data_IF_281061739147
#
_entry.id   IF_281061739147
#
_cell.length_a   1.000
_cell.length_b   1.000
_cell.length_c   1.000
_cell.angle_alpha   90.00
_cell.angle_beta   90.00
_cell.angle_gamma   90.00
#
_symmetry.space_group_name_H-M   'P 1'
#
loop_
_entity.id
_entity.type
_entity.pdbx_description
1 polymer ?
#
# COMPACT_ATOMS: atom_id res chain seq x y z
N UNK A 1 -9.29 29.93 -52.03
CA UNK A 1 -9.52 29.05 -52.78
C UNK A 1 -9.38 27.82 -52.24
N UNK A 2 -10.28 26.70 -51.56
CA UNK A 2 -11.31 26.58 -51.98
C UNK A 2 -11.77 25.46 -50.68
N UNK A 3 -12.64 25.53 -49.83
CA UNK A 3 -14.28 24.27 -49.89
C UNK A 3 -13.54 22.79 -49.75
N UNK A 4 -14.06 21.92 -49.00
CA UNK A 4 -15.05 22.26 -48.17
C UNK A 4 -14.99 20.52 -47.46
N UNK A 5 -15.69 20.34 -46.10
CA UNK A 5 -15.94 19.48 -45.44
C UNK A 5 -16.95 18.24 -45.95
N UNK A 6 -16.48 17.02 -45.64
CA UNK A 6 -17.67 15.44 -45.84
C UNK A 6 -16.77 14.25 -45.42
N UNK A 7 -17.81 13.51 -44.48
CA UNK A 7 -19.09 13.24 -44.38
C UNK A 7 -19.16 12.10 -43.19
N UNK A 8 -19.90 11.75 -42.49
CA UNK A 8 -20.27 10.52 -41.26
C UNK A 8 -21.85 10.29 -42.25
N UNK A 9 -21.83 9.33 -42.27
CA UNK A 9 -23.30 8.23 -42.11
C UNK A 9 -23.47 7.45 -40.99
N UNK A 10 -24.54 8.18 -40.09
CA UNK A 10 -26.14 7.39 -40.22
C UNK A 10 -26.07 6.38 -39.18
N UNK A 11 -27.40 6.66 -38.22
CA UNK A 11 -27.60 6.07 -37.32
C UNK A 11 -28.94 4.38 -38.79
N UNK A 12 -29.05 3.54 -37.41
CA UNK A 12 -29.62 2.47 -37.96
C UNK A 12 -30.93 2.45 -36.75
N UNK A 13 -32.02 2.29 -36.95
CA UNK A 13 -33.16 2.40 -36.41
C UNK A 13 -33.32 1.06 -35.92
N UNK A 14 -34.19 0.69 -34.66
CA UNK A 14 -34.68 -0.45 -34.32
C UNK A 14 -35.49 -0.87 -35.06
N UNK A 15 -36.44 -2.06 -34.27
CA UNK A 15 -37.78 -2.91 -34.32
C UNK A 15 -37.60 -3.61 -32.99
N UNK A 16 -38.09 -3.49 -31.15
CA UNK A 16 -39.97 -3.39 -31.23
C UNK A 16 -40.52 -4.94 -31.26
N UNK A 17 -40.64 -4.90 -30.36
CA UNK A 17 -41.64 -5.77 -29.74
C UNK A 17 -41.62 -7.51 -28.65
N UNK A 18 -42.20 -7.65 -27.89
CA UNK A 18 -43.05 -7.22 -27.37
C UNK A 18 -43.34 -7.94 -25.83
N UNK A 19 -44.21 -6.96 -25.33
CA UNK A 19 -45.66 -7.64 -24.17
C UNK A 19 -45.73 -9.13 -23.98
N UNK A 20 -45.36 -8.95 -22.81
CA UNK A 20 -47.09 -9.03 -21.73
C UNK A 20 -47.06 -10.30 -20.76
N UNK A 21 -47.75 -10.36 -19.38
CA UNK A 21 -48.29 -9.89 -19.43
C UNK A 21 -48.85 -10.16 -17.44
N UNK A 22 -49.32 -9.56 -16.51
CA UNK A 22 -50.27 -10.42 -15.69
C UNK A 22 -49.54 -10.80 -14.27
N UNK A 23 -49.95 -10.96 -12.67
CA UNK A 23 -51.15 -10.73 -12.56
C UNK A 23 -51.27 -10.20 -11.46
N UNK A 24 -51.97 -9.48 -10.98
CA UNK A 24 -53.40 -9.16 -9.65
C UNK A 24 -52.50 -9.79 -8.30
N UNK A 25 -53.06 -8.94 -7.37
CA UNK A 25 -53.58 -8.02 -6.68
C UNK A 25 -53.66 -7.63 -5.61
N UNK A 26 -53.65 -6.27 -4.63
CA UNK A 26 -53.72 -6.20 -3.01
C UNK A 26 -55.00 -7.13 -2.40
N UNK A 27 -55.07 -7.44 -1.42
CA UNK A 27 -55.56 -7.47 -0.55
C UNK A 27 -55.62 -6.65 0.81
N UNK A 28 -56.57 -6.22 1.16
CA UNK A 28 -57.35 -4.64 2.49
C UNK A 28 -57.91 -5.37 3.88
N UNK A 29 -57.39 -4.31 4.44
CA UNK A 29 -57.89 -3.97 6.05
C UNK A 29 -58.36 -4.99 6.93
N UNK A 30 -57.93 -4.73 7.94
CA UNK A 30 -58.61 -3.50 9.04
C UNK A 30 -58.79 -4.32 10.77
N UNK A 31 -58.38 -3.12 11.81
CA UNK A 31 -58.41 -2.87 13.24
C UNK A 31 -58.96 -3.72 13.91
N UNK A 32 -58.89 -3.77 14.89
CA UNK A 32 -60.03 -4.40 15.97
C UNK A 32 -59.64 -3.46 17.70
N UNK A 33 -60.49 -2.55 18.04
CA UNK A 33 -60.55 -1.93 18.99
C UNK A 33 -60.12 -2.86 20.43
N UNK A 34 -59.96 -2.58 21.38
CA UNK A 34 -60.02 -1.41 21.92
C UNK A 34 -60.41 -1.79 23.92
N UNK A 35 -60.18 -0.99 24.55
CA UNK A 35 -61.15 -0.32 25.84
C UNK A 35 -59.99 0.23 27.33
N UNK A 36 -60.55 0.90 27.69
CA UNK A 36 -60.35 2.13 28.20
C UNK A 36 -60.71 1.68 30.43
N UNK A 37 -59.70 2.22 31.21
CA UNK A 37 -59.88 3.04 32.42
C UNK A 37 -60.61 1.77 33.20
N UNK A 38 -60.74 2.11 34.51
CA UNK A 38 -60.35 3.20 35.66
C UNK A 38 -59.62 3.52 36.69
N UNK A 39 -59.24 4.83 37.42
CA UNK A 39 -58.71 5.45 38.62
C UNK A 39 -59.25 4.54 39.89
N UNK A 40 -58.18 4.07 40.33
CA UNK A 40 -58.23 4.19 42.38
C UNK A 40 -57.59 4.99 43.06
N UNK A 41 -58.29 5.49 43.92
CA UNK A 41 -57.94 6.76 44.50
C UNK A 41 -56.88 6.40 46.01
N UNK A 42 -55.64 7.10 46.32
CA UNK A 42 -55.00 7.30 47.54
C UNK A 42 -55.49 6.63 49.49
N UNK A 43 -54.31 6.57 50.09
CA UNK A 43 -53.96 7.68 51.02
C UNK A 43 -52.94 8.00 51.29
N UNK A 44 -52.39 8.79 51.88
CA UNK A 44 -51.27 10.02 52.12
C UNK A 44 -50.21 9.91 53.60
N UNK A 45 -48.78 10.19 53.13
CA UNK A 45 -47.63 10.79 54.35
C UNK A 45 -47.43 9.91 54.63
N UNK A 46 -46.01 9.79 55.38
CA UNK A 46 -45.37 11.24 55.70
C UNK A 46 -44.38 11.57 54.87
N UNK A 47 -43.72 12.78 55.24
CA UNK A 47 -43.01 13.81 54.33
C UNK A 47 -41.67 13.14 54.85
N UNK A 48 -40.58 12.96 53.91
CA UNK A 48 -39.25 12.84 53.75
C UNK A 48 -38.49 14.09 53.07
N UNK A 49 -37.85 14.97 53.67
CA UNK A 49 -36.69 15.56 52.99
C UNK A 49 -36.22 16.08 51.63
N UNK A 50 -36.65 17.10 51.47
CA UNK A 50 -36.59 17.85 50.31
C UNK A 50 -35.00 18.14 49.78
N UNK A 51 -34.43 17.00 49.57
CA UNK A 51 -32.80 17.21 48.66
C UNK A 51 -33.20 18.15 46.99
N UNK A 52 -32.36 18.47 46.40
CA UNK A 52 -32.64 18.83 44.88
C UNK A 52 -32.93 17.66 43.82
N UNK A 53 -33.81 17.46 42.58
CA UNK A 53 -33.64 16.26 41.93
C UNK A 53 -32.35 16.41 40.95
N UNK A 54 -31.61 14.86 41.64
CA UNK A 54 -30.41 14.90 40.72
C UNK A 54 -30.98 14.53 39.18
N UNK A 55 -30.05 15.89 38.52
CA UNK A 55 -30.80 16.24 37.10
C UNK A 55 -30.56 14.54 36.54
N UNK A 56 -31.82 14.01 35.92
CA UNK A 56 -30.79 12.89 35.18
C UNK A 56 -29.94 13.35 34.55
N UNK A 57 -28.99 12.93 34.77
CA UNK A 57 -27.44 12.81 33.83
C UNK A 57 -27.60 12.47 32.14
N UNK A 58 -27.87 13.62 31.88
CA UNK A 58 -27.63 14.10 30.24
C UNK A 58 -26.50 12.73 29.77
N UNK A 59 -26.54 11.74 29.67
CA UNK A 59 -26.12 11.06 28.72
C UNK A 59 -26.15 12.09 27.28
N UNK A 60 -25.29 12.89 27.63
CA UNK A 60 -24.81 13.85 26.26
C UNK A 60 -23.54 12.53 25.30
N UNK A 61 -24.97 12.29 24.49
CA UNK A 61 -23.96 11.70 23.52
C UNK A 61 -22.40 12.32 23.03
N UNK A 62 -21.39 11.55 22.87
CA UNK A 62 -20.20 12.81 22.78
C UNK A 62 -20.86 13.31 21.52
N UNK A 63 -20.16 15.06 21.37
CA UNK A 63 -20.40 15.08 20.27
C UNK A 63 -20.13 14.67 18.99
N UNK A 64 -20.76 14.47 17.52
CA UNK A 64 -19.73 14.01 16.35
C UNK A 64 -18.70 13.81 16.11
N UNK A 65 -18.07 15.30 16.40
CA UNK A 65 -16.48 16.06 16.35
C UNK A 65 -15.65 15.51 17.75
N UNK A 66 -16.37 15.43 18.84
CA UNK A 66 -15.68 14.34 19.78
C UNK A 66 -15.77 12.76 19.45
N UNK A 67 -16.44 12.34 19.17
CA UNK A 67 -16.40 10.83 18.51
C UNK A 67 -15.94 10.79 17.34
N UNK A 68 -16.06 11.29 15.58
CA UNK A 68 -15.28 11.93 14.99
C UNK A 68 -13.14 12.04 15.80
N UNK A 69 -12.88 12.86 16.91
CA UNK A 69 -11.70 13.41 17.30
C UNK A 69 -11.01 11.88 18.15
N UNK A 70 -12.07 10.92 18.97
CA UNK A 70 -11.86 9.86 19.26
C UNK A 70 -11.63 8.77 18.27
N UNK A 71 -12.27 8.76 16.89
CA UNK A 71 -12.14 7.80 16.37
C UNK A 71 -10.78 8.08 15.29
N UNK A 72 -10.03 9.40 15.39
CA UNK A 72 -9.59 9.76 14.68
C UNK A 72 -8.46 9.45 15.46
N UNK A 73 -7.39 9.42 16.87
CA UNK A 73 -6.88 9.10 17.25
C UNK A 73 -6.83 7.60 17.79
N UNK A 74 -7.88 6.93 17.41
CA UNK A 74 -7.84 5.35 17.19
C UNK A 74 -7.18 4.71 15.91
N UNK A 75 -7.69 5.38 14.75
CA UNK A 75 -7.58 5.18 13.74
C UNK A 75 -6.25 5.37 13.06
N UNK A 76 -5.55 5.85 13.57
CA UNK A 76 -4.02 6.03 13.33
C UNK A 76 -3.25 4.89 14.32
N UNK A 77 -3.66 4.95 15.17
CA UNK A 77 -3.07 3.52 15.71
C UNK A 77 -3.09 2.19 15.42
N UNK A 78 -5.19 2.11 14.81
CA UNK A 78 -5.34 0.41 14.04
C UNK A 78 -4.30 0.52 12.69
N UNK A 79 -4.12 1.58 12.23
CA UNK A 79 -3.51 1.57 10.82
C UNK A 79 -1.78 1.49 10.98
N UNK A 80 -1.22 1.69 12.17
CA UNK A 80 0.41 1.33 12.61
C UNK A 80 0.11 -0.33 13.25
N UNK A 81 -0.84 -0.46 13.93
CA UNK A 81 -0.72 -1.38 14.52
C UNK A 81 -0.86 -2.82 13.10
N UNK A 82 -1.83 -2.57 12.45
CA UNK A 82 -1.68 -3.90 11.10
C UNK A 82 -0.71 -3.76 10.35
N UNK A 83 -0.16 -2.52 10.11
CA UNK A 83 1.10 -2.32 9.36
C UNK A 83 2.26 -3.61 10.25
N UNK A 84 2.54 -3.02 11.75
CA UNK A 84 3.36 -3.71 11.88
C UNK A 84 3.16 -5.12 11.89
N UNK A 85 2.34 -5.75 12.35
CA UNK A 85 1.41 -7.14 12.12
C UNK A 85 1.88 -7.66 10.61
N UNK A 86 1.24 -6.89 9.73
CA UNK A 86 1.73 -7.12 8.36
C UNK A 86 3.61 -7.41 8.07
N UNK A 87 4.31 -6.65 8.50
CA UNK A 87 5.29 -6.84 8.96
C UNK A 87 5.73 -7.94 9.80
N UNK A 88 5.90 -7.91 10.82
CA UNK A 88 5.72 -9.18 11.80
C UNK A 88 5.49 -10.70 10.73
N UNK A 89 4.81 -10.81 10.42
CA UNK A 89 3.65 -12.25 10.09
C UNK A 89 4.77 -12.31 8.46
N UNK A 90 4.79 -10.62 7.70
CA UNK A 90 5.68 -11.15 6.24
C UNK A 90 7.19 -11.42 6.55
N UNK A 91 7.90 -11.21 7.95
CA UNK A 91 9.16 -11.59 8.29
C UNK A 91 9.15 -13.17 8.45
N UNK A 92 7.89 -13.76 9.30
CA UNK A 92 7.99 -15.33 9.98
C UNK A 92 7.03 -16.00 8.39
N UNK A 93 7.34 -15.34 6.95
CA UNK A 93 6.88 -16.11 5.98
C UNK A 93 5.22 -16.40 5.86
N UNK A 94 4.59 -15.77 6.74
CA UNK A 94 3.24 -16.17 6.93
C UNK A 94 2.25 -14.65 5.65
N UNK A 95 2.46 -15.12 4.06
CA UNK A 95 2.51 -14.10 3.41
C UNK A 95 0.76 -13.66 3.35
N UNK A 96 0.10 -14.51 3.11
CA UNK A 96 -1.40 -14.33 3.46
C UNK A 96 -1.59 -13.48 4.13
N UNK A 97 -1.70 -13.83 5.57
CA UNK A 97 -1.67 -12.80 6.65
C UNK A 97 -1.08 -11.49 6.33
N UNK A 98 0.13 -11.66 6.37
CA UNK A 98 0.76 -10.30 5.67
C UNK A 98 -0.25 -9.11 5.08
N UNK A 99 -0.68 -9.95 3.91
CA UNK A 99 -1.82 -9.37 2.67
C UNK A 99 -3.14 -8.73 3.44
N UNK A 100 -3.91 -9.64 4.22
CA UNK A 100 -4.76 -9.38 4.72
C UNK A 100 -4.25 -8.41 6.17
N UNK A 101 -2.99 -8.15 6.94
CA UNK A 101 -3.01 -6.89 7.99
C UNK A 101 -2.67 -5.59 6.87
N UNK A 102 -2.02 -5.70 5.97
CA UNK A 102 -1.79 -4.70 4.68
C UNK A 102 -3.03 -4.05 4.10
N UNK A 103 -3.73 -4.72 3.73
CA UNK A 103 -5.40 -4.67 2.87
C UNK A 103 -6.03 -4.12 3.60
N UNK A 104 -5.93 -4.32 5.08
CA UNK A 104 -6.96 -3.63 6.76
C UNK A 104 -6.23 -2.45 6.77
N UNK A 105 -5.13 -2.55 6.73
CA UNK A 105 -4.29 -0.90 7.13
C UNK A 105 -4.74 0.04 5.76
N UNK A 106 -4.42 -0.39 4.52
CA UNK A 106 -4.87 0.38 3.61
C UNK A 106 -6.07 1.22 3.35
N UNK A 107 -7.14 -0.22 3.60
CA UNK A 107 -8.49 0.34 3.84
C UNK A 107 -8.90 1.25 5.04
N UNK A 108 -8.15 1.61 5.80
CA UNK A 108 -8.40 2.49 7.07
C UNK A 108 -7.28 3.84 6.63
N UNK A 109 -6.39 3.48 5.86
CA UNK A 109 -5.49 4.94 5.77
C UNK A 109 -6.15 5.79 4.07
N UNK A 110 -7.00 5.28 3.39
CA UNK A 110 -7.75 5.65 2.59
C UNK A 110 -8.74 7.20 2.92
N UNK A 111 -8.53 7.97 2.37
CA UNK A 111 -9.21 9.43 2.56
C UNK A 111 -8.59 10.03 4.23
N UNK A 112 -7.57 9.76 4.96
CA UNK A 112 -6.99 10.59 5.83
C UNK A 112 -5.54 11.52 5.61
N UNK A 113 -5.26 12.48 6.07
CA UNK A 113 -4.16 13.33 5.67
C UNK A 113 -3.78 13.32 3.97
N UNK A 114 -2.61 13.98 3.72
CA UNK A 114 -2.29 14.46 2.35
C UNK A 114 -1.64 12.90 1.61
N UNK A 115 -2.08 11.58 2.58
CA UNK A 115 -2.27 10.13 1.37
C UNK A 115 -0.53 9.41 1.80
N UNK A 116 0.31 10.15 3.37
CA UNK A 116 1.32 9.67 3.63
C UNK A 116 1.24 8.17 3.80
N UNK A 117 0.05 7.71 4.82
CA UNK A 117 0.13 6.64 5.12
C UNK A 117 -0.62 5.46 3.98
N UNK A 118 -1.45 5.89 3.15
CA UNK A 118 -1.95 5.17 1.82
C UNK A 118 -0.64 5.42 0.69
N UNK A 119 0.76 6.22 0.70
CA UNK A 119 1.80 5.51 0.55
C UNK A 119 2.18 4.59 0.78
N UNK A 120 2.86 4.40 2.56
CA UNK A 120 3.22 3.57 3.24
C UNK A 120 2.21 1.96 2.83
N UNK A 121 1.17 1.50 2.98
CA UNK A 121 0.21 0.56 2.41
C UNK A 121 0.63 -0.16 1.54
N UNK A 122 0.27 1.11 -0.03
CA UNK A 122 0.66 0.61 -1.18
C UNK A 122 2.28 0.09 -1.64
N UNK A 123 3.46 0.50 -0.51
CA UNK A 123 4.83 -0.21 -0.74
C UNK A 123 4.54 -0.89 0.49
N UNK A 124 4.17 -1.40 0.98
CA UNK A 124 4.28 -2.68 1.96
C UNK A 124 3.37 -3.68 1.35
N UNK A 125 2.04 -3.78 0.44
CA UNK A 125 1.40 -4.28 -0.35
C UNK A 125 2.37 -4.49 -1.82
N UNK A 126 2.95 -3.80 -2.32
CA UNK A 126 4.22 -3.80 -3.71
C UNK A 126 5.15 -4.82 -3.08
N UNK A 127 5.98 -4.42 -2.02
CA UNK A 127 6.95 -5.13 -1.61
C UNK A 127 6.57 -7.03 -1.57
N UNK A 128 5.61 -7.09 -0.79
CA UNK A 128 3.99 -8.42 -0.05
C UNK A 128 4.70 -9.20 -1.57
N UNK A 129 3.76 -8.53 -3.00
CA UNK A 129 3.34 -8.92 -4.09
C UNK A 129 4.88 -9.47 -4.59
N UNK A 130 5.76 -8.72 -4.81
CA UNK A 130 7.78 -8.74 -5.13
C UNK A 130 7.87 -10.66 -4.23
N UNK A 131 7.50 -10.64 -3.43
CA UNK A 131 7.92 -12.30 -2.30
C UNK A 131 7.25 -13.31 -2.63
N UNK A 132 5.67 -12.67 -2.92
CA UNK A 132 5.05 -13.49 -3.44
C UNK A 132 4.80 -13.90 -5.07
N UNK A 133 6.31 -13.63 -5.73
CA UNK A 133 6.68 -13.55 -7.16
C UNK A 133 5.27 -12.73 -7.94
N UNK A 134 4.31 -11.72 -7.51
CA UNK A 134 3.10 -11.29 -8.44
C UNK A 134 3.69 -10.00 -8.79
N UNK A 135 4.73 -10.18 -9.51
CA UNK A 135 5.67 -8.96 -10.51
C UNK A 135 4.95 -7.51 -10.52
N UNK A 136 3.72 -8.18 -11.66
CA UNK A 136 2.91 -7.24 -11.94
C UNK A 136 1.93 -6.45 -11.10
N UNK A 137 1.57 -6.87 -10.01
CA UNK A 137 0.69 -6.28 -8.51
C UNK A 137 1.63 -5.33 -8.11
N UNK A 138 3.31 -6.06 -7.52
CA UNK A 138 4.13 -5.35 -7.13
C UNK A 138 4.20 -4.23 -8.18
N UNK A 139 4.57 -4.00 -9.33
CA UNK A 139 4.85 -3.08 -10.07
C UNK A 139 3.93 -2.05 -10.03
N UNK A 140 2.40 -2.43 -10.19
CA UNK A 140 1.19 -1.27 -9.78
C UNK A 140 1.10 -0.71 -8.55
N UNK A 141 1.24 -1.34 -7.67
CA UNK A 141 0.99 -1.02 -5.83
C UNK A 141 2.66 -0.40 -5.63
N UNK A 142 4.32 -0.53 -6.43
CA UNK A 142 4.93 0.55 -6.26
C UNK A 142 4.71 1.47 -6.80
N UNK A 143 4.33 1.92 -7.99
CA UNK A 143 4.37 2.94 -8.77
C UNK A 143 2.97 3.86 -8.43
N UNK A 144 1.78 3.52 -7.63
CA UNK A 144 1.13 4.08 -6.98
C UNK A 144 1.52 4.68 -5.86
N UNK A 145 2.56 3.87 -5.01
CA UNK A 145 3.23 4.20 -3.85
C UNK A 145 4.36 5.29 -4.13
N UNK A 146 4.99 5.26 -5.40
CA UNK A 146 5.66 5.72 -5.92
C UNK A 146 5.41 7.72 -5.96
N UNK A 147 4.16 7.14 -6.91
CA UNK A 147 3.78 8.71 -7.23
C UNK A 147 3.06 9.33 -5.67
N UNK A 148 2.56 9.20 -4.71
CA UNK A 148 1.82 9.35 -3.71
C UNK A 148 3.22 9.81 -2.69
N UNK A 149 4.25 9.22 -2.32
CA UNK A 149 5.21 9.75 -1.93
C UNK A 149 5.96 11.31 -2.40
N UNK A 150 6.15 10.92 -3.81
CA UNK A 150 6.52 12.28 -4.62
C UNK A 150 5.30 13.52 -4.30
N UNK A 151 3.92 13.12 -4.42
CA UNK A 151 3.42 14.34 -3.96
C UNK A 151 3.28 14.85 -2.50
N UNK A 152 3.53 14.14 -1.82
CA UNK A 152 4.23 14.68 -0.17
C UNK A 152 5.53 15.05 0.12
N UNK A 153 6.33 14.75 -0.79
CA UNK A 153 7.57 15.21 -0.65
C UNK A 153 8.90 14.39 -0.12
N UNK A 154 8.02 12.59 0.23
CA UNK A 154 8.79 11.68 0.89
C UNK A 154 9.68 11.24 0.32
N UNK A 155 10.42 11.83 -0.33
CA UNK A 155 12.28 11.55 -1.30
C UNK A 155 12.69 9.98 -0.83
N UNK A 156 12.99 9.88 0.54
CA UNK A 156 13.57 8.53 0.69
C UNK A 156 12.49 6.91 0.35
N UNK A 157 11.04 7.55 0.73
CA UNK A 157 9.61 6.59 0.66
C UNK A 157 9.88 6.32 -0.90
N UNK A 158 9.86 7.43 -1.80
CA UNK A 158 9.98 7.37 -3.15
C UNK A 158 11.03 6.55 -3.69
N UNK A 159 12.07 6.62 -3.39
CA UNK A 159 13.05 6.04 -3.85
C UNK A 159 13.36 4.70 -3.86
N UNK A 160 12.77 3.86 -2.08
CA UNK A 160 12.29 2.69 -1.49
C UNK A 160 11.23 1.76 -2.80
N UNK A 161 10.02 3.07 -3.01
CA UNK A 161 8.99 2.62 -3.48
C UNK A 161 9.27 1.98 -4.80
N UNK A 162 10.49 3.14 -5.82
CA UNK A 162 11.12 2.69 -7.18
C UNK A 162 11.44 1.61 -7.49
N UNK A 163 12.70 1.32 -6.59
CA UNK A 163 13.35 -0.06 -6.07
C UNK A 163 12.37 -1.06 -6.12
N UNK A 164 11.29 -0.94 -5.80
CA UNK A 164 10.19 -2.42 -5.64
C UNK A 164 10.10 -2.64 -6.87
N UNK A 165 9.38 -1.20 -7.84
CA UNK A 165 8.87 -1.44 -9.21
C UNK A 165 10.36 -1.87 -10.00
N UNK A 166 11.49 -1.79 -9.39
CA UNK A 166 12.93 -1.85 -10.72
C UNK A 166 12.40 -3.35 -10.27
N UNK A 167 12.31 -4.23 -9.11
CA UNK A 167 12.06 -5.57 -8.35
C UNK A 167 11.23 -6.00 -9.06
N UNK A 168 10.38 -5.38 -8.99
CA UNK A 168 8.79 -6.32 -10.30
C UNK A 168 9.21 -6.71 -11.38
N UNK A 169 9.93 -5.28 -12.18
CA UNK A 169 10.47 -5.56 -13.70
C UNK A 169 11.69 -6.71 -13.95
N UNK A 170 12.18 -6.73 -13.12
CA UNK A 170 13.37 -7.98 -13.33
C UNK A 170 12.60 -9.05 -13.15
N UNK A 171 11.80 -9.59 -12.14
CA UNK A 171 10.91 -10.73 -12.44
C UNK A 171 9.97 -10.97 -13.20
N UNK A 172 9.74 -9.58 -14.49
CA UNK A 172 8.92 -9.93 -15.92
C UNK A 172 9.93 -10.06 -16.93
N UNK A 173 11.53 -9.66 -16.65
CA UNK A 173 12.63 -9.67 -17.62
C UNK A 173 12.47 -8.47 -18.21
N UNK A 174 11.48 -7.67 -17.84
CA UNK A 174 12.06 -6.43 -18.18
C UNK A 174 12.79 -5.12 -17.82
N UNK A 175 14.41 -5.63 -17.71
CA UNK A 175 15.43 -5.45 -17.72
C UNK A 175 15.78 -3.86 -17.71
N UNK A 176 15.10 -3.19 -19.56
CA UNK A 176 15.22 -2.27 -19.08
C UNK A 176 14.20 -0.97 -18.44
N UNK A 177 13.23 -1.35 -18.67
CA UNK A 177 12.71 -0.72 -17.40
C UNK A 177 13.11 -0.24 -16.07
N UNK A 178 12.96 -1.70 -15.68
CA UNK A 178 14.09 -2.19 -14.14
C UNK A 178 15.32 -0.75 -14.13
N UNK A 179 15.91 -1.11 -15.41
CA UNK A 179 16.94 0.21 -15.13
C UNK A 179 16.47 1.10 -14.92
N UNK A 180 16.25 2.01 -15.96
CA UNK A 180 15.38 2.70 -15.22
C UNK A 180 14.58 3.31 -14.16
N UNK A 181 13.80 2.86 -13.70
CA UNK A 181 13.33 3.11 -12.23
C UNK A 181 14.35 2.37 -11.14
N UNK A 182 15.51 1.68 -11.34
CA UNK A 182 16.38 1.28 -10.53
C UNK A 182 17.41 3.05 -10.14
N UNK A 183 18.10 3.64 -11.80
CA UNK A 183 18.84 4.64 -11.85
C UNK A 183 17.60 5.78 -10.74
N UNK A 184 16.25 5.92 -10.87
CA UNK A 184 16.48 7.46 -10.34
C UNK A 184 15.72 6.50 -8.75
N UNK A 185 15.77 5.16 -8.60
CA UNK A 185 15.91 5.03 -7.09
C UNK A 185 17.44 5.56 -6.55
N UNK A 186 18.43 5.26 -7.29
CA UNK A 186 19.48 5.59 -6.61
C UNK A 186 20.21 7.19 -6.55
N UNK A 187 19.52 7.42 -7.65
CA UNK A 187 19.19 8.80 -7.81
C UNK A 187 18.69 10.23 -6.14
N UNK A 188 17.33 9.28 -6.32
CA UNK A 188 16.97 9.77 -5.03
C UNK A 188 17.68 9.83 -3.71
N UNK A 189 17.69 8.23 -3.34
CA UNK A 189 18.54 7.82 -2.64
C UNK A 189 19.87 8.90 -2.52
N UNK A 190 20.84 9.37 -3.14
CA UNK A 190 21.92 9.87 -3.05
C UNK A 190 21.60 11.50 -2.71
N UNK A 191 20.26 12.22 -2.89
CA UNK A 191 20.11 12.93 -2.71
C UNK A 191 19.34 13.23 -0.96
N UNK A 192 19.36 11.70 -0.47
CA UNK A 192 18.56 12.14 0.75
C UNK A 192 19.40 12.43 1.61
N UNK A 193 18.94 13.37 2.85
CA UNK A 193 19.55 13.97 3.90
C UNK A 193 19.30 12.99 4.95
N UNK A 194 18.41 11.83 5.09
CA UNK A 194 18.52 11.48 6.15
C UNK A 194 18.97 9.57 6.38
N UNK A 195 18.36 8.94 5.35
CA UNK A 195 18.28 7.23 5.15
C UNK A 195 19.44 7.02 3.99
N UNK A 196 20.36 7.93 3.52
CA UNK A 196 21.04 7.89 2.72
C UNK A 196 21.36 6.18 2.30
N UNK A 197 22.13 5.44 3.11
CA UNK A 197 22.77 4.43 3.03
C UNK A 197 22.13 2.86 2.86
N UNK A 198 20.67 3.19 3.94
CA UNK A 198 19.70 1.91 3.69
C UNK A 198 18.94 1.97 2.25
N UNK A 199 18.61 3.38 1.90
CA UNK A 199 18.08 3.40 0.62
C UNK A 199 18.62 3.57 -0.27
N UNK A 200 19.38 3.52 -0.63
CA UNK A 200 20.86 3.78 -1.78
C UNK A 200 21.40 1.78 -2.00
N UNK A 201 21.53 1.22 -0.93
CA UNK A 201 22.20 -0.14 -0.98
C UNK A 201 21.03 -1.38 -1.52
N UNK A 202 19.91 -1.21 -1.56
CA UNK A 202 18.91 -2.37 -2.25
C UNK A 202 18.54 -1.81 -4.02
N UNK A 203 18.57 -0.03 -4.05
CA UNK A 203 18.59 0.21 -5.51
C UNK A 203 20.16 -0.01 -6.22
N UNK A 204 20.82 -0.02 -5.39
CA UNK A 204 22.12 -0.27 -6.32
C UNK A 204 22.26 -1.93 -6.42
N UNK A 205 21.91 -3.09 -6.04
CA UNK A 205 22.00 -4.05 -6.17
C UNK A 205 20.97 -4.51 -7.26
N UNK A 206 19.76 -3.90 -7.37
CA UNK A 206 19.00 -3.97 -8.34
C UNK A 206 19.48 -3.32 -9.34
N UNK A 207 19.93 -2.02 -9.39
CA UNK A 207 20.56 -1.58 -10.91
C UNK A 207 21.52 -2.36 -11.53
N UNK A 208 22.41 -2.95 -10.83
CA UNK A 208 23.92 -3.95 -11.14
C UNK A 208 23.47 -5.21 -11.76
N UNK A 209 22.00 -5.89 -11.30
CA UNK A 209 21.34 -6.95 -11.83
C UNK A 209 20.82 -6.96 -13.26
N UNK A 210 19.83 -5.39 -13.30
CA UNK A 210 19.37 -4.52 -14.41
C UNK A 210 20.71 -4.65 -15.63
N UNK A 211 21.69 -3.85 -15.16
CA UNK A 211 23.08 -3.59 -16.32
C UNK A 211 23.80 -5.24 -16.31
N UNK A 212 23.55 -6.09 -15.67
CA UNK A 212 24.22 -7.05 -16.12
C UNK A 212 23.58 -7.86 -17.12
N UNK A 213 22.68 -8.27 -16.98
CA UNK A 213 21.46 -8.57 -18.29
C UNK A 213 21.72 -8.10 -19.30
N UNK A 214 21.95 -6.53 -19.26
CA UNK A 214 21.51 -5.72 -20.72
C UNK A 214 23.16 -5.59 -20.77
N UNK A 215 24.31 -6.24 -20.25
CA UNK A 215 25.56 -6.42 -20.76
C UNK A 215 26.72 -5.63 -20.55
N UNK A 216 26.11 -4.54 -19.57
CA UNK A 216 26.71 -3.35 -18.88
C UNK A 216 27.97 -3.65 -17.66
N UNK A 217 28.36 -5.21 -17.88
CA UNK A 217 28.96 -5.52 -17.06
C UNK A 217 30.28 -4.72 -16.18
N UNK A 218 30.20 -3.70 -16.52
CA UNK A 218 31.88 -2.86 -16.04
C UNK A 218 30.68 -1.77 -14.49
N UNK A 219 29.36 -1.29 -15.39
CA UNK A 219 28.90 -0.33 -14.16
C UNK A 219 28.16 -1.14 -13.74
N UNK A 220 27.75 -2.37 -13.76
CA UNK A 220 27.15 -3.59 -12.79
C UNK A 220 28.03 -3.62 -11.51
N UNK A 221 29.29 -3.93 -12.10
CA UNK A 221 30.40 -4.17 -11.08
C UNK A 221 30.91 -2.87 -10.08
N UNK A 222 30.71 -1.68 -10.55
CA UNK A 222 30.40 -0.56 -9.91
C UNK A 222 29.73 -0.21 -8.93
N UNK A 223 28.27 -0.91 -9.30
CA UNK A 223 27.27 -0.76 -8.51
C UNK A 223 26.96 -2.04 -7.07
N UNK A 224 28.03 -2.83 -7.58
CA UNK A 224 27.87 -3.83 -6.50
C UNK A 224 28.87 -3.54 -5.35
N UNK A 225 29.80 -3.07 -5.84
CA UNK A 225 31.00 -2.22 -4.74
C UNK A 225 30.29 -1.54 -4.07
N UNK A 226 29.68 -0.34 -4.81
CA UNK A 226 29.27 0.51 -3.71
C UNK A 226 28.22 0.34 -3.26
N UNK A 227 27.69 -0.74 -3.68
CA UNK A 227 26.37 -1.65 -2.51
C UNK A 227 27.17 -2.19 -1.16
N UNK A 228 28.30 -2.70 -1.69
CA UNK A 228 29.13 -4.12 -0.56
C UNK A 228 29.55 -2.91 0.25
N UNK A 229 30.23 -1.75 0.11
CA UNK A 229 30.85 -1.07 1.17
C UNK A 229 30.01 -0.26 1.74
N UNK A 230 28.54 0.25 1.36
CA UNK A 230 27.40 0.54 2.16
C UNK A 230 27.10 -0.62 3.45
N UNK A 231 26.77 -1.82 2.61
CA UNK A 231 26.85 -3.19 3.94
C UNK A 231 27.74 -2.74 4.92
N UNK A 232 28.67 -3.03 4.76
CA UNK A 232 29.78 -2.95 5.03
C UNK A 232 30.39 -1.91 6.60
N UNK A 233 30.14 -0.96 5.79
CA UNK A 233 30.20 0.32 6.82
C UNK A 233 29.00 0.25 7.40
N UNK A 234 27.93 -0.50 7.94
CA UNK A 234 26.80 -0.92 8.64
C UNK A 234 26.67 -2.15 9.44
N UNK A 235 28.09 -2.99 9.17
CA UNK A 235 28.14 -4.56 9.80
C UNK A 235 27.08 -5.45 9.28
N UNK A 236 26.52 -5.22 8.22
CA UNK A 236 25.46 -5.92 7.59
C UNK A 236 26.77 -7.04 6.98
N UNK A 237 27.69 -8.21 7.42
CA UNK A 237 28.44 -8.87 7.07
C UNK A 237 27.80 -9.53 6.02
N UNK A 238 26.77 -10.13 5.97
CA UNK A 238 26.13 -11.32 5.33
C UNK A 238 25.91 -10.78 4.04
N UNK A 239 25.43 -9.94 3.88
CA UNK A 239 24.78 -8.94 2.76
C UNK A 239 26.55 -9.05 1.71
N UNK A 240 27.18 -7.87 2.58
CA UNK A 240 28.20 -7.31 2.23
C UNK A 240 29.36 -8.43 1.94
N UNK A 241 29.11 -9.75 2.58
CA UNK A 241 30.10 -10.95 1.96
C UNK A 241 29.14 -11.46 0.66
N UNK A 242 28.06 -11.51 0.42
CA UNK A 242 27.26 -12.30 -0.73
C UNK A 242 28.00 -11.04 -2.33
N UNK A 243 27.86 -9.93 -1.80
CA UNK A 243 28.24 -9.11 -3.07
C UNK A 243 29.32 -9.22 -3.03
N UNK A 244 30.69 -9.17 -2.38
CA UNK A 244 31.95 -9.67 -2.39
C UNK A 244 32.28 -10.61 -2.71
N UNK A 245 31.65 -11.81 -2.84
CA UNK A 245 32.02 -12.98 -3.46
C UNK A 245 31.61 -13.00 -4.78
N UNK A 246 30.27 -12.23 -5.09
CA UNK A 246 29.65 -11.94 -6.88
C UNK A 246 30.85 -11.16 -7.22
N UNK A 247 31.58 -10.02 -6.56
CA UNK A 247 32.65 -9.24 -7.36
C UNK A 247 33.86 -10.19 -7.76
N UNK A 248 34.60 -11.10 -6.75
CA UNK A 248 35.26 -12.23 -7.06
C UNK A 248 35.27 -12.93 -8.19
N UNK A 249 34.30 -13.48 -8.03
CA UNK A 249 33.57 -14.27 -8.71
C UNK A 249 33.78 -14.05 -10.64
N UNK A 250 33.41 -12.93 -10.40
CA UNK A 250 33.29 -11.26 -11.96
C UNK A 250 34.46 -11.48 -12.39
N UNK A 251 35.55 -11.23 -11.78
CA UNK A 251 36.97 -10.46 -11.67
C UNK A 251 37.68 -11.97 -12.05
N UNK A 252 37.22 -13.17 -11.61
CA UNK A 252 38.59 -14.24 -11.54
C UNK A 252 37.59 -14.90 -12.91
N UNK A 253 38.58 -15.29 -14.03
CA UNK A 253 37.95 -15.73 -14.98
C UNK A 253 37.97 -17.25 -14.88
N UNK A 254 36.95 -18.11 -15.10
CA UNK A 254 36.95 -19.46 -14.73
C UNK A 254 37.82 -20.70 -15.24
N UNK A 255 39.25 -19.58 -15.70
CA UNK A 255 40.16 -21.13 -16.31
C UNK A 255 41.64 -20.23 -15.62
N UNK A 256 41.44 -20.02 -14.55
CA UNK A 256 43.15 -20.10 -13.86
C UNK A 256 43.49 -21.23 -13.28
N UNK A 257 43.62 -22.40 -13.98
CA UNK A 257 44.09 -23.78 -13.50
C UNK A 257 45.08 -23.40 -13.15
N UNK A 258 46.00 -23.41 -12.12
CA UNK A 258 47.28 -23.23 -11.63
C UNK A 258 48.10 -24.25 -12.86
N UNK A 259 49.14 -23.67 -13.51
CA UNK A 259 50.63 -24.56 -14.08
C UNK A 259 50.99 -25.54 -12.94
N UNK A 260 50.81 -26.49 -12.84
CA UNK A 260 51.31 -27.86 -12.07
C UNK A 260 52.84 -28.02 -12.78
N UNK A 261 53.89 -27.76 -11.30
CA UNK A 261 54.98 -27.39 -11.79
C UNK A 261 55.49 -28.99 -12.35
N UNK A 262 56.72 -29.15 -13.36
CA UNK A 262 57.36 -30.02 -14.20
C UNK A 262 57.73 -30.70 -12.88
#
# INVERSE_FOLDING_TARGET
MGRGPRRLPRRVRRPAGGRTSRDRRPLRALPHHGHTRPRGQRPARPQRSTGPPATPRSRTRPHPAAELAQDTGNIHLQIAAHTELGQVTRRQNRLTEALRHFEDALALSRGFGPGRWEAVEEGNLADLHADLGNHHQAIKRGTRSAGLRRAIGDTDGEACALATVARGCQGTGDHHIALTHARRAVELGRTSIGSHDETLASPLTILATALHHLGHANEALACVREAAQIYTDKGLDSDANALHQQIRTATVPPNSTLPTPR
#
